data_IF_090443113012
#
_entry.id   IF_090443113012
#
_cell.length_a   1.000
_cell.length_b   1.000
_cell.length_c   1.000
_cell.angle_alpha   90.00
_cell.angle_beta   90.00
_cell.angle_gamma   90.00
#
_symmetry.space_group_name_H-M   'P 1'
#
loop_
_entity.id
_entity.type
_entity.pdbx_description
1 polymer ?
#
# COMPACT_ATOMS: atom_id res chain seq x y z
N UNK A 1 21.82 -4.00 -1.56
CA UNK A 1 21.85 -2.70 -2.50
C UNK A 1 22.33 -2.66 -3.49
N UNK A 2 22.98 -3.09 -4.38
CA UNK A 2 23.59 -3.34 -5.59
C UNK A 2 22.50 -3.84 -6.57
N UNK A 3 21.92 -5.09 -5.92
CA UNK A 3 21.48 -6.05 -6.87
C UNK A 3 19.92 -5.72 -7.66
N UNK A 4 19.51 -4.44 -6.19
CA UNK A 4 17.95 -4.05 -6.55
C UNK A 4 18.28 -3.15 -7.65
N UNK A 5 19.21 -2.17 -7.25
CA UNK A 5 18.90 -1.25 -7.95
C UNK A 5 19.13 -1.25 -9.19
N UNK A 6 20.36 -2.55 -10.11
CA UNK A 6 20.68 -2.85 -11.48
C UNK A 6 19.26 -3.58 -11.85
N UNK A 7 18.12 -3.62 -11.48
CA UNK A 7 16.87 -4.51 -11.26
C UNK A 7 15.85 -2.55 -11.81
N UNK A 8 16.02 -2.08 -10.76
CA UNK A 8 15.24 -0.62 -11.30
C UNK A 8 15.74 0.24 -12.40
N UNK A 9 16.63 0.19 -12.56
CA UNK A 9 17.53 0.92 -13.95
C UNK A 9 17.51 0.14 -15.08
N UNK A 10 17.21 -1.08 -15.31
CA UNK A 10 16.09 -1.65 -16.16
C UNK A 10 15.16 -1.19 -16.81
N UNK A 11 14.39 -0.55 -15.57
CA UNK A 11 13.15 -0.65 -15.35
C UNK A 11 12.24 -1.82 -14.89
N UNK A 12 11.25 -1.32 -14.56
CA UNK A 12 9.84 -2.64 -13.63
C UNK A 12 9.00 -1.83 -14.07
N UNK A 13 7.32 -2.62 -14.31
CA UNK A 13 6.15 -2.47 -14.34
C UNK A 13 5.16 -2.58 -13.34
N UNK A 14 5.96 -3.19 -12.56
CA UNK A 14 5.79 -3.10 -10.97
C UNK A 14 6.38 -3.14 -9.76
N UNK A 15 6.39 -2.42 -8.76
CA UNK A 15 7.29 -2.24 -8.08
C UNK A 15 6.30 -2.84 -6.49
N UNK A 16 7.05 -3.74 -5.67
CA UNK A 16 6.58 -4.30 -4.30
C UNK A 16 7.27 -3.50 -3.74
N UNK A 17 7.14 -2.89 -2.73
CA UNK A 17 7.78 -2.78 -1.52
C UNK A 17 7.37 -1.86 0.37
N UNK A 18 7.75 -1.86 0.91
CA UNK A 18 7.92 -1.23 2.17
C UNK A 18 8.14 0.25 1.88
N UNK A 19 7.37 1.11 2.72
CA UNK A 19 6.68 2.19 2.64
C UNK A 19 8.40 2.87 2.76
N UNK A 20 8.76 2.45 3.93
CA UNK A 20 10.41 2.76 4.48
C UNK A 20 11.38 3.35 3.04
N UNK A 21 11.39 1.79 2.66
CA UNK A 21 12.71 1.45 1.39
C UNK A 21 12.24 2.04 -0.17
N UNK A 22 10.92 2.20 -0.08
CA UNK A 22 10.64 3.39 -1.67
C UNK A 22 10.64 4.61 -1.78
N UNK A 23 10.71 5.02 -0.20
CA UNK A 23 11.08 6.31 0.20
C UNK A 23 12.10 6.29 -0.23
N UNK A 24 13.27 5.79 0.66
CA UNK A 24 14.37 5.79 0.43
C UNK A 24 15.06 5.86 -1.08
N UNK A 25 14.58 4.89 -1.66
CA UNK A 25 14.38 4.45 -3.70
C UNK A 25 14.12 6.16 -4.30
N UNK A 26 13.03 6.55 -3.58
CA UNK A 26 12.48 7.82 -4.21
C UNK A 26 13.48 8.97 -4.21
N UNK A 27 14.02 9.17 -2.89
CA UNK A 27 14.36 10.14 -2.36
C UNK A 27 16.06 10.15 -3.20
N UNK A 28 16.95 8.89 -3.47
CA UNK A 28 17.69 8.98 -4.14
C UNK A 28 17.57 8.88 -5.67
N UNK A 29 16.78 9.69 -6.22
CA UNK A 29 16.05 9.13 -7.47
C UNK A 29 16.24 7.75 -8.26
N UNK A 30 16.50 6.65 -7.58
CA UNK A 30 16.13 5.68 -8.05
C UNK A 30 15.37 5.00 -8.57
N UNK A 31 14.32 5.35 -8.33
CA UNK A 31 12.52 5.29 -8.84
C UNK A 31 12.38 6.86 -8.96
N UNK A 32 10.96 6.87 -9.87
CA UNK A 32 10.10 7.90 -10.50
C UNK A 32 8.36 7.56 -10.18
N UNK A 33 8.42 7.97 -9.35
CA UNK A 33 6.39 7.94 -9.15
C UNK A 33 5.28 8.49 -9.61
N UNK A 34 5.65 9.63 -10.96
CA UNK A 34 5.29 10.56 -11.66
C UNK A 34 4.66 9.75 -12.91
N UNK A 35 4.79 8.45 -13.00
CA UNK A 35 4.35 7.35 -14.01
C UNK A 35 3.30 6.49 -13.32
N UNK A 36 3.10 6.43 -12.24
CA UNK A 36 2.11 5.57 -11.42
C UNK A 36 0.54 5.94 -11.72
N UNK A 37 -0.06 4.52 -12.59
CA UNK A 37 -1.54 4.44 -12.97
C UNK A 37 -2.22 3.38 -12.17
N UNK A 38 -1.89 2.88 -11.72
CA UNK A 38 -1.95 1.93 -10.10
C UNK A 38 -1.10 2.16 -8.75
N UNK A 39 -1.89 2.28 -7.55
CA UNK A 39 -1.46 1.86 -6.43
C UNK A 39 -2.13 0.87 -5.93
N UNK A 40 -1.68 -0.05 -4.67
CA UNK A 40 -1.99 -0.85 -3.87
C UNK A 40 -1.47 -0.66 -2.45
N UNK A 41 -2.32 0.00 -1.49
CA UNK A 41 -2.07 0.04 -0.11
C UNK A 41 -2.82 -1.72 0.60
N UNK A 42 -1.93 -2.21 0.96
CA UNK A 42 -2.33 -3.63 2.05
C UNK A 42 -2.04 -3.61 3.05
N UNK A 43 -2.19 -4.34 4.18
CA UNK A 43 -2.61 -4.12 5.54
C UNK A 43 -2.43 -2.59 6.03
N UNK A 44 -3.66 -1.51 5.69
CA UNK A 44 -3.63 -0.10 6.26
C UNK A 44 -4.01 -0.01 7.61
N UNK A 45 -4.75 -0.74 8.09
CA UNK A 45 -4.65 -0.50 9.73
C UNK A 45 -3.22 -0.87 10.43
N UNK A 46 -2.72 -1.99 9.90
CA UNK A 46 -1.30 -1.65 10.08
C UNK A 46 -0.22 -0.79 10.32
N UNK A 47 -0.22 -0.65 9.06
CA UNK A 47 0.63 0.82 8.97
C UNK A 47 0.39 2.28 9.37
N UNK A 48 -0.91 2.31 9.52
CA UNK A 48 -1.42 3.03 10.79
C UNK A 48 -0.60 3.44 12.38
N UNK A 49 -0.62 1.69 12.81
CA UNK A 49 -0.28 1.56 13.81
C UNK A 49 1.25 1.38 14.24
N UNK A 50 1.72 1.53 13.10
CA UNK A 50 3.48 1.60 12.98
C UNK A 50 3.59 2.95 12.95
N UNK A 51 2.65 3.42 12.88
CA UNK A 51 3.05 5.00 12.45
C UNK A 51 3.09 5.61 10.71
N UNK A 52 3.07 4.75 10.02
CA UNK A 52 3.91 5.36 8.94
C UNK A 52 2.75 6.30 7.64
N UNK A 53 1.68 6.82 8.12
CA UNK A 53 0.60 7.64 7.94
C UNK A 53 1.60 8.73 7.20
N UNK A 54 2.22 9.25 7.30
CA UNK A 54 3.14 10.46 7.28
C UNK A 54 4.07 9.80 6.13
N UNK A 55 4.29 9.04 6.09
CA UNK A 55 5.33 8.28 4.86
C UNK A 55 4.35 7.75 3.69
N UNK A 56 3.45 7.71 4.00
CA UNK A 56 2.02 6.82 2.68
C UNK A 56 2.01 8.09 2.15
N UNK A 57 0.91 9.51 3.03
CA UNK A 57 1.09 10.56 2.50
C UNK A 57 2.40 10.99 1.67
N UNK A 58 3.68 10.98 2.08
CA UNK A 58 4.33 11.28 1.39
C UNK A 58 4.63 10.93 -0.22
N UNK A 59 4.61 9.33 -0.24
CA UNK A 59 4.53 8.48 -1.76
C UNK A 59 3.56 9.36 -2.37
N UNK A 60 2.20 9.63 -1.87
CA UNK A 60 0.93 9.89 -3.13
C UNK A 60 1.20 11.09 -3.18
N UNK A 61 1.41 12.06 -2.78
CA UNK A 61 2.13 13.48 -2.95
C UNK A 61 3.19 13.31 -4.02
N UNK A 62 3.92 12.40 -4.69
CA UNK A 62 4.86 12.60 -5.35
C UNK A 62 4.08 11.23 -6.94
N UNK A 63 2.77 11.08 -6.78
CA UNK A 63 2.17 10.35 -7.59
C UNK A 63 1.32 11.59 -8.66
N UNK A 64 1.29 10.44 -9.37
CA UNK A 64 -0.36 11.65 -10.24
C UNK A 64 -1.39 12.19 -9.47
N UNK A 65 -2.11 12.61 -9.22
CA UNK A 65 -3.84 12.79 -9.21
C UNK A 65 -4.50 11.59 -9.23
N UNK A 66 -5.04 11.76 -7.57
CA UNK A 66 -5.86 10.51 -7.64
C UNK A 66 -7.16 10.34 -8.41
N UNK A 67 -7.18 11.32 -9.21
CA UNK A 67 -8.33 11.44 -10.43
C UNK A 67 -7.62 11.04 -11.69
N UNK A 68 -6.32 10.58 -11.61
CA UNK A 68 -5.68 10.16 -12.57
C UNK A 68 -4.83 8.76 -12.79
N UNK A 69 -4.91 7.97 -11.32
CA UNK A 69 -4.93 6.82 -11.22
C UNK A 69 -5.96 6.07 -10.07
N UNK A 70 -5.83 4.87 -10.66
CA UNK A 70 -6.53 3.65 -9.25
C UNK A 70 -5.96 3.20 -8.49
N UNK A 71 -6.37 3.63 -7.19
CA UNK A 71 -5.97 3.66 -6.02
C UNK A 71 -6.87 2.28 -5.42
N UNK A 72 -6.48 1.61 -4.77
CA UNK A 72 -6.93 0.21 -3.60
C UNK A 72 -6.58 0.20 -2.34
N UNK A 73 -7.24 0.26 -1.75
CA UNK A 73 -6.75 -0.06 0.56
C UNK A 73 -7.35 -1.13 0.43
N UNK A 74 -6.35 -2.08 1.10
CA UNK A 74 -7.23 -3.30 1.95
C UNK A 74 -6.38 -2.72 3.11
N UNK A 75 -7.70 -3.65 4.01
CA UNK A 75 -7.31 -3.44 5.65
C UNK A 75 -7.87 -4.59 6.22
N UNK A 76 -7.61 -5.23 7.39
CA UNK A 76 -8.46 -5.69 8.16
C UNK A 76 -9.33 -5.57 8.80
N UNK A 77 -9.31 -4.04 9.31
CA UNK A 77 -10.00 -2.90 9.90
C UNK A 77 -10.74 -1.71 9.39
N UNK A 78 -11.60 -1.18 9.24
CA UNK A 78 -11.56 0.23 8.73
C UNK A 78 -12.19 0.62 9.91
N UNK A 79 -10.79 1.31 11.10
CA UNK A 79 -10.87 2.22 11.60
C UNK A 79 -11.17 3.52 10.99
N UNK A 80 -11.66 4.53 11.68
CA UNK A 80 -11.83 6.03 11.45
C UNK A 80 -10.61 6.06 10.81
N UNK A 81 -9.00 6.15 11.18
CA UNK A 81 -8.10 6.75 10.71
C UNK A 81 -7.82 6.25 8.89
N UNK A 82 -7.83 4.57 8.72
CA UNK A 82 -8.15 4.13 7.45
C UNK A 82 -9.10 4.88 6.54
N UNK A 83 -10.20 4.87 7.28
CA UNK A 83 -11.52 5.80 6.11
C UNK A 83 -11.09 7.47 5.62
N UNK A 84 -10.47 7.44 6.61
CA UNK A 84 -10.11 8.90 6.37
C UNK A 84 -8.75 9.24 5.69
N UNK A 85 -7.69 7.90 5.19
CA UNK A 85 -7.04 7.52 4.09
C UNK A 85 -7.86 7.45 2.88
N UNK A 86 -8.78 6.51 2.94
CA UNK A 86 -9.25 6.28 1.56
C UNK A 86 -10.10 7.60 0.94
N UNK A 87 -10.82 8.03 1.49
CA UNK A 87 -11.50 9.47 1.20
C UNK A 87 -10.30 10.49 0.77
N UNK A 88 -9.10 10.99 1.82
CA UNK A 88 -8.04 11.43 0.59
C UNK A 88 -7.73 11.20 -0.54
N UNK A 89 -7.87 9.83 -0.32
CA UNK A 89 -6.91 8.87 -1.69
C UNK A 89 -7.44 8.48 -2.56
N UNK A 90 -8.29 8.22 -2.52
CA UNK A 90 -9.03 7.50 -3.94
C UNK A 90 -10.54 8.60 -4.79
N UNK A 91 -10.74 8.62 -5.32
CA UNK A 91 -11.93 8.96 -6.65
C UNK A 91 -13.06 7.92 -6.75
N UNK A 92 -14.21 8.68 -6.16
CA UNK A 92 -15.28 7.87 -5.60
C UNK A 92 -14.81 6.33 -5.84
N UNK A 93 -15.23 6.16 -4.36
CA UNK A 93 -14.02 4.98 -3.62
C UNK A 93 -15.91 4.03 -3.52
N UNK A 94 -15.52 2.92 -4.08
CA UNK A 94 -16.84 1.97 -3.95
C UNK A 94 -16.17 0.87 -2.76
N UNK A 95 -16.71 0.85 -1.78
CA UNK A 95 -16.31 -0.02 -0.34
C UNK A 95 -17.03 -1.74 -0.62
N UNK A 96 -15.96 -2.49 -0.65
CA UNK A 96 -16.57 -4.02 -0.87
C UNK A 96 -16.08 -4.82 0.34
N UNK A 97 -16.73 -4.96 0.91
CA UNK A 97 -16.76 -5.58 2.60
C UNK A 97 -17.01 -7.57 2.11
N UNK A 98 -15.84 -8.23 2.62
CA UNK A 98 -16.56 -9.79 2.93
C UNK A 98 -16.64 -9.52 4.09
N UNK A 99 -17.97 -10.05 4.85
CA UNK A 99 -18.11 -11.30 5.98
C UNK A 99 -17.64 -12.12 6.30
N UNK A 100 -16.75 -12.40 6.87
CA UNK A 100 -16.19 -13.75 7.53
C UNK A 100 -17.16 -15.14 7.07
N UNK A 101 -17.02 -16.19 6.15
CA UNK A 101 -18.33 -17.09 6.40
C UNK A 101 -18.00 -17.78 7.81
N UNK A 102 -18.91 -18.22 8.70
CA UNK A 102 -18.46 -18.74 9.35
C UNK A 102 -17.35 -19.35 10.10
N UNK A 103 -16.69 -19.68 10.74
CA UNK A 103 -15.26 -19.88 11.15
C UNK A 103 -15.18 -21.55 10.99
N UNK A 104 -14.15 -22.12 10.12
CA UNK A 104 -14.35 -23.75 10.92
C UNK A 104 -13.47 -23.73 11.80
N UNK A 105 -13.92 -23.71 13.37
CA UNK A 105 -13.45 -24.01 14.53
C UNK A 105 -12.75 -25.38 14.26
N UNK A 106 -11.72 -25.58 13.48
CA UNK A 106 -11.00 -26.79 13.37
C UNK A 106 -9.84 -26.48 13.67
N UNK A 107 -9.43 -26.96 15.32
CA UNK A 107 -8.36 -27.36 15.73
C UNK A 107 -7.13 -27.56 15.13
N UNK A 108 -5.87 -26.83 15.00
CA UNK A 108 -4.38 -26.92 14.98
C UNK A 108 -4.30 -27.86 16.15
N UNK A 109 -4.13 -29.30 16.63
CA UNK A 109 -3.38 -30.13 17.54
C UNK A 109 -2.12 -30.66 16.72
N UNK A 110 -1.21 -29.25 17.51
CA UNK A 110 -0.01 -29.67 17.90
C UNK A 110 0.33 -31.08 17.87
N UNK A 111 1.00 -32.18 17.11
CA UNK A 111 1.41 -33.11 17.85
C UNK A 111 3.10 -32.60 18.04
N UNK A 112 3.25 -33.20 19.33
CA UNK A 112 4.63 -33.01 20.05
C UNK A 112 5.42 -34.14 19.40
#
# INVERSE_FOLDING_TARGET
>A
YDKQLKVLESGVDILIGTTGRLIDYAKQNHINLGAIQGVVLDEADRMYDLGFIKDIRWLFRRMPPTTQRLNMLFSATLSYRVRELAVEQMNNAEYVYVEPDQQPVHRLKEER
#
